data_IF_221230263014
#
_entry.id   IF_221230263014
#
_cell.length_a   1.000
_cell.length_b   1.000
_cell.length_c   1.000
_cell.angle_alpha   90.00
_cell.angle_beta   90.00
_cell.angle_gamma   90.00
#
_symmetry.space_group_name_H-M   'P 1'
#
loop_
_entity.id
_entity.type
_entity.pdbx_description
1 polymer ?
#
# COMPACT_ATOMS: atom_id res chain seq x y z
N UNK A 1 -11.46 -9.17 -17.60
CA UNK A 1 -10.76 -8.59 -18.17
C UNK A 1 -9.27 -8.67 -17.25
N UNK A 2 -8.42 -8.86 -18.52
CA UNK A 2 -6.43 -9.18 -18.02
C UNK A 2 -6.37 -8.39 -17.49
N UNK A 3 -6.79 -6.92 -17.36
CA UNK A 3 -6.57 -5.65 -16.31
C UNK A 3 -6.28 -6.02 -14.62
N UNK A 4 -7.99 -6.71 -14.69
CA UNK A 4 -8.44 -7.12 -13.46
C UNK A 4 -7.63 -7.81 -12.74
N UNK A 5 -7.20 -9.06 -13.25
CA UNK A 5 -6.33 -9.97 -12.82
C UNK A 5 -4.89 -9.68 -12.14
N UNK A 6 -4.10 -8.86 -12.97
CA UNK A 6 -2.77 -8.36 -12.99
C UNK A 6 -2.65 -7.34 -11.82
N UNK A 7 -3.93 -6.33 -11.83
CA UNK A 7 -3.61 -5.95 -10.46
C UNK A 7 -3.89 -6.61 -8.81
N UNK A 8 -4.96 -7.14 -9.22
CA UNK A 8 -5.07 -8.29 -7.82
C UNK A 8 -4.20 -9.14 -7.34
N UNK A 9 -3.28 -9.46 -8.38
CA UNK A 9 -2.17 -10.18 -7.96
C UNK A 9 -1.23 -9.50 -7.74
N UNK A 10 -0.83 -8.15 -8.37
CA UNK A 10 -0.28 -7.10 -7.25
C UNK A 10 -0.29 -7.12 -5.99
N UNK A 11 -1.68 -6.96 -5.72
CA UNK A 11 -2.12 -6.67 -3.86
C UNK A 11 -1.74 -7.78 -3.26
N UNK A 12 -2.10 -8.91 -3.94
CA UNK A 12 -1.75 -10.29 -3.24
C UNK A 12 -0.42 -10.03 -2.76
N UNK A 13 0.56 -10.43 -3.81
CA UNK A 13 2.19 -10.10 -3.55
C UNK A 13 2.64 -9.22 -2.43
N UNK A 14 1.98 -8.11 -2.71
CA UNK A 14 2.53 -6.84 -1.47
C UNK A 14 2.26 -7.51 -0.03
N UNK A 15 0.78 -8.15 -0.07
CA UNK A 15 -0.16 -8.68 1.39
C UNK A 15 1.52 -9.31 1.90
N UNK A 16 1.67 -10.88 1.16
CA UNK A 16 2.53 -11.60 1.39
C UNK A 16 3.51 -10.99 1.67
N UNK A 17 4.50 -10.37 1.08
CA UNK A 17 5.67 -9.56 1.45
C UNK A 17 5.36 -9.15 2.84
N UNK A 18 4.15 -8.05 3.04
CA UNK A 18 3.93 -7.61 4.25
C UNK A 18 4.38 -8.64 5.59
N UNK A 19 3.57 -9.96 5.35
CA UNK A 19 3.20 -10.47 6.12
C UNK A 19 4.78 -11.32 6.31
N UNK A 20 5.75 -11.49 5.41
CA UNK A 20 6.72 -12.26 5.68
C UNK A 20 7.92 -11.22 5.88
N UNK A 21 7.90 -9.59 5.99
CA UNK A 21 8.54 -8.65 6.73
C UNK A 21 7.93 -8.51 8.16
N UNK A 22 6.98 -9.25 8.70
CA UNK A 22 6.40 -9.05 9.45
C UNK A 22 5.46 -7.71 10.57
N UNK A 23 4.86 -7.03 9.04
CA UNK A 23 4.01 -6.09 8.96
C UNK A 23 3.32 -6.35 9.60
N UNK A 24 2.06 -7.47 8.24
CA UNK A 24 0.78 -7.86 8.56
C UNK A 24 1.02 -8.99 9.22
N UNK A 25 -0.46 -9.33 9.97
CA UNK A 25 -0.25 -10.97 10.12
C UNK A 25 -0.98 -11.38 9.48
N UNK A 26 -1.50 -12.34 8.95
CA UNK A 26 -2.09 -13.67 8.18
C UNK A 26 -3.93 -13.15 8.36
N UNK A 27 -4.18 -13.13 9.22
CA UNK A 27 -5.59 -12.52 9.65
C UNK A 27 -5.99 -11.41 9.14
N UNK A 28 -5.07 -10.45 9.14
CA UNK A 28 -5.03 -8.77 8.74
C UNK A 28 -4.99 -8.83 7.22
N UNK A 29 -4.13 -9.83 6.44
CA UNK A 29 -3.94 -10.14 5.11
C UNK A 29 -5.59 -10.89 4.96
N UNK A 30 -5.93 -11.61 5.64
CA UNK A 30 -7.38 -12.31 5.04
C UNK A 30 -8.50 -11.28 5.21
N UNK A 31 -8.77 -10.91 6.09
CA UNK A 31 -9.21 -9.32 6.02
C UNK A 31 -9.28 -8.78 5.10
N UNK A 32 -7.86 -8.04 4.52
CA UNK A 32 -8.02 -7.30 3.40
C UNK A 32 -8.32 -8.44 2.05
N UNK A 33 -8.20 -9.36 1.89
CA UNK A 33 -8.22 -10.27 0.54
C UNK A 33 -10.16 -10.07 0.67
N UNK A 34 -10.09 -10.98 1.91
CA UNK A 34 -12.36 -11.77 1.90
C UNK A 34 -12.84 -10.38 2.18
N UNK A 35 -12.48 -9.00 2.80
CA UNK A 35 -13.21 -7.94 3.10
C UNK A 35 -13.79 -7.11 2.43
N UNK A 36 -13.48 -7.10 1.38
CA UNK A 36 -13.86 -6.24 0.30
C UNK A 36 -14.12 -6.89 -1.40
N UNK A 37 -15.15 -6.44 -2.09
CA UNK A 37 -15.35 -7.28 -3.40
C UNK A 37 -15.05 -6.10 -4.22
N UNK A 38 -14.63 -4.76 -4.13
CA UNK A 38 -14.03 -3.53 -4.67
C UNK A 38 -12.87 -3.51 -4.67
N UNK A 39 -11.46 -3.16 -5.89
CA UNK A 39 -10.36 -3.23 -5.79
C UNK A 39 -9.67 -2.33 -5.13
N UNK A 40 -10.55 -0.90 -5.46
CA UNK A 40 -9.60 0.63 -4.79
C UNK A 40 -9.75 0.29 -3.14
N UNK A 41 -10.76 -0.95 -2.76
CA UNK A 41 -10.81 -0.41 -1.13
C UNK A 41 -9.97 -1.24 -0.90
N UNK A 42 -9.76 -2.65 -1.01
CA UNK A 42 -8.55 -3.48 -0.99
C UNK A 42 -6.87 -2.84 -0.52
N UNK A 43 -6.95 -1.65 -1.68
CA UNK A 43 -5.32 -1.16 -1.41
C UNK A 43 -5.49 0.33 -0.63
N UNK A 44 -6.68 0.26 -0.32
CA UNK A 44 -7.18 1.36 0.93
C UNK A 44 -6.50 0.51 2.31
N UNK A 45 -7.48 -0.34 2.20
CA UNK A 45 -7.53 -1.19 3.09
C UNK A 45 -5.74 -1.70 3.86
N UNK A 46 -5.32 -2.11 2.65
CA UNK A 46 -3.35 -2.34 2.89
C UNK A 46 -2.98 -1.10 3.79
N UNK A 47 -2.84 -0.08 2.82
CA UNK A 47 -2.32 0.90 3.46
C UNK A 47 -3.18 1.54 5.14
N UNK A 48 -4.26 1.52 5.23
CA UNK A 48 -4.32 2.24 6.39
C UNK A 48 -4.53 0.95 7.46
N UNK A 49 -3.93 -0.35 7.12
CA UNK A 49 -3.42 -1.17 7.68
C UNK A 49 -2.05 -1.02 8.34
N UNK A 50 -1.19 -0.49 7.26
CA UNK A 50 0.33 -0.35 7.02
C UNK A 50 0.67 0.86 7.86
N UNK A 51 0.16 2.03 7.78
CA UNK A 51 -0.12 3.06 8.12
C UNK A 51 -0.61 3.25 9.90
N UNK A 52 -1.37 2.30 10.46
CA UNK A 52 -1.80 2.34 11.44
C UNK A 52 -0.22 1.84 12.65
N UNK A 53 0.30 1.19 11.82
CA UNK A 53 1.89 0.35 12.58
C UNK A 53 2.74 1.46 12.38
N UNK A 54 3.02 2.52 11.67
CA UNK A 54 3.44 3.32 11.68
C UNK A 54 4.54 3.60 10.71
N UNK A 55 5.81 4.54 10.96
CA UNK A 55 6.40 4.64 9.76
C UNK A 55 7.49 3.61 9.23
N UNK A 56 8.37 3.17 9.93
CA UNK A 56 8.32 1.73 9.68
C UNK A 56 8.43 0.94 8.84
N UNK A 57 6.80 0.56 9.03
CA UNK A 57 5.98 -0.27 8.08
C UNK A 57 6.14 0.04 6.88
N UNK A 58 5.52 1.63 6.76
CA UNK A 58 5.03 2.49 5.79
C UNK A 58 6.44 2.40 4.75
N UNK A 59 7.90 2.44 5.29
CA UNK A 59 8.97 2.15 4.36
C UNK A 59 9.22 0.67 3.94
N UNK A 60 8.54 -0.04 4.62
CA UNK A 60 8.83 -1.22 4.20
C UNK A 60 7.98 -2.01 3.08
N UNK A 61 6.55 -1.03 3.02
CA UNK A 61 5.29 -0.90 1.99
C UNK A 61 5.96 -0.57 0.53
N UNK A 62 6.11 0.70 0.74
CA UNK A 62 7.19 1.99 -0.09
C UNK A 62 8.30 1.02 -0.76
N UNK A 63 8.79 0.38 -0.36
CA UNK A 63 10.56 -0.34 -0.71
C UNK A 63 9.94 -1.75 -1.56
N UNK A 64 8.68 -2.53 -1.29
CA UNK A 64 8.23 -3.48 -1.99
C UNK A 64 7.19 -2.77 -3.03
N UNK A 65 6.19 -1.63 -2.85
CA UNK A 65 6.11 -1.41 -3.97
C UNK A 65 6.72 -0.91 -5.13
N UNK A 66 8.11 -0.25 -4.83
CA UNK A 66 9.35 -0.19 -6.15
C UNK A 66 9.44 -1.26 -6.10
N UNK A 67 9.50 -2.49 -6.02
CA UNK A 67 10.61 -3.98 -6.94
C UNK A 67 8.81 -4.58 -7.80
N UNK A 68 7.51 -4.62 -6.97
CA UNK A 68 6.59 -5.47 -7.41
C UNK A 68 6.14 -4.26 -8.95
N UNK A 69 6.28 -3.28 -8.53
CA UNK A 69 5.46 -2.53 -9.89
C UNK A 69 5.62 -0.70 -9.70
N UNK A 70 6.63 -0.19 -10.84
CA UNK A 70 6.35 1.37 -10.85
C UNK A 70 5.41 2.19 -10.52
N UNK A 71 4.39 1.20 -11.58
CA UNK A 71 3.12 1.79 -12.54
C UNK A 71 2.02 1.63 -11.07
N UNK A 72 1.99 0.85 -10.38
CA UNK A 72 1.46 0.51 -9.21
C UNK A 72 2.01 1.76 -8.11
N UNK A 73 2.81 1.67 -7.69
CA UNK A 73 3.71 2.77 -6.89
C UNK A 73 3.35 4.79 -7.13
N UNK A 74 3.23 4.44 -8.14
CA UNK A 74 2.74 5.67 -9.19
C UNK A 74 1.18 5.78 -9.02
N UNK A 75 0.52 4.83 -9.36
CA UNK A 75 -0.78 5.18 -8.72
C UNK A 75 -1.81 5.57 -7.31
N UNK A 76 -0.68 4.42 -6.45
CA UNK A 76 -0.80 4.68 -5.11
C UNK A 76 -0.10 5.88 -4.33
N UNK A 77 0.54 6.43 -5.25
CA UNK A 77 1.01 7.75 -4.68
C UNK A 77 0.34 9.27 -5.64
N UNK A 78 -0.51 8.88 -6.74
CA UNK A 78 -1.79 9.65 -7.15
C UNK A 78 -2.73 10.28 -6.85
N UNK A 79 -3.30 9.50 -5.66
CA UNK A 79 -4.40 9.60 -4.88
C UNK A 79 -3.94 10.23 -3.70
N UNK A 80 -3.03 10.68 -3.59
CA UNK A 80 -2.22 11.83 -2.75
C UNK A 80 -2.54 12.85 -3.28
N UNK A 81 -2.95 14.05 -2.82
CA UNK A 81 -3.25 15.62 -3.31
C UNK A 81 -1.69 15.94 -3.75
N UNK A 82 -1.83 16.71 -5.02
CA UNK A 82 -0.36 17.02 -5.76
C UNK A 82 -0.23 18.61 -4.42
N UNK A 83 -0.55 19.19 -3.70
CA UNK A 83 -0.63 19.85 -3.03
C UNK A 83 0.44 19.93 -1.77
N UNK A 84 1.21 18.60 -1.30
CA UNK A 84 1.80 18.24 -0.53
C UNK A 84 3.53 18.41 -1.23
N UNK A 85 3.64 18.94 -2.34
CA UNK A 85 5.16 19.03 -2.92
C UNK A 85 5.65 20.82 -2.98
N UNK A 86 5.57 20.84 -2.01
CA UNK A 86 6.31 22.54 -1.73
C UNK A 86 7.57 22.06 -0.64
N UNK A 87 9.01 22.05 -0.95
CA UNK A 87 9.92 20.89 -0.16
C UNK A 87 9.80 21.37 0.89
N UNK A 88 10.02 20.70 2.38
CA UNK A 88 10.96 20.96 3.24
C UNK A 88 11.70 19.35 3.59
N UNK A 89 12.75 18.95 4.28
CA UNK A 89 13.85 18.05 4.33
C UNK A 89 12.73 17.07 5.10
N UNK A 90 12.89 16.25 4.59
CA UNK A 90 12.01 14.67 4.84
C UNK A 90 12.71 14.29 6.35
N UNK A 91 12.14 14.72 7.00
CA UNK A 91 11.97 14.08 8.93
C UNK A 91 10.80 12.59 8.23
N UNK A 92 11.33 11.38 8.37
CA UNK A 92 10.56 10.57 8.09
C UNK A 92 9.07 10.79 8.61
N UNK A 93 8.39 11.35 8.24
CA UNK A 93 6.98 10.64 8.98
C UNK A 93 5.98 9.87 7.60
N UNK A 94 5.37 9.44 7.96
CA UNK A 94 4.32 8.67 6.98
C UNK A 94 3.34 9.67 6.35
N UNK A 95 3.77 9.75 5.22
CA UNK A 95 2.85 11.19 4.79
C UNK A 95 2.44 10.56 3.56
N UNK A 96 1.61 9.13 3.38
CA UNK A 96 1.23 8.53 2.72
C UNK A 96 -0.59 8.92 3.22
N UNK A 97 -0.75 9.65 2.55
CA UNK A 97 -2.46 10.36 2.53
C UNK A 97 -3.20 10.40 1.76
N UNK A 98 -4.30 9.28 2.05
CA UNK A 98 -5.39 9.27 0.91
C UNK A 98 -6.34 9.50 2.01
N UNK A 99 -7.27 10.37 2.04
CA UNK A 99 -8.46 10.77 2.27
C UNK A 99 -9.39 10.63 1.31
#
# INVERSE_FOLDING_TARGET
DKLKSSYMQRISVLLEDLVSDGVLNELEKESILEGNPVRADKARCSIDSVRKKGDQACRIMIRHLQSIDLSLFSQLRLYSDPSAQQGKKMKTKCHIYIE
#
